data_IF_128278143383
#
_entry.id   IF_128278143383
#
_cell.length_a   1.000
_cell.length_b   1.000
_cell.length_c   1.000
_cell.angle_alpha   90.00
_cell.angle_beta   90.00
_cell.angle_gamma   90.00
#
_symmetry.space_group_name_H-M   'P 1'
#
loop_
_entity.id
_entity.type
_entity.pdbx_description
1 polymer ?
#
# COMPACT_ATOMS: atom_id res chain seq x y z
N UNK A 1 6.51 14.02 -9.14
CA UNK A 1 5.58 13.26 -9.14
C UNK A 1 5.81 12.34 -9.64
N UNK A 2 6.56 10.95 -9.50
CA UNK A 2 6.68 10.01 -10.30
C UNK A 2 5.05 9.16 -10.56
N UNK A 3 4.61 9.52 -12.13
CA UNK A 3 3.42 8.91 -12.35
C UNK A 3 3.09 7.22 -12.00
N UNK A 4 3.81 6.22 -11.09
CA UNK A 4 3.56 4.73 -11.38
C UNK A 4 2.33 4.23 -11.20
N UNK A 5 1.60 5.06 -10.53
CA UNK A 5 -0.25 4.76 -10.20
C UNK A 5 -0.35 4.48 -11.79
N UNK A 6 -0.74 5.89 -12.23
CA UNK A 6 -1.36 6.06 -13.62
C UNK A 6 -0.30 5.21 -14.86
N UNK A 7 1.05 4.59 -14.65
CA UNK A 7 1.42 3.61 -15.08
C UNK A 7 0.46 2.81 -15.34
N UNK A 8 0.83 2.03 -13.65
CA UNK A 8 0.30 0.51 -13.53
C UNK A 8 -1.04 0.47 -13.69
N UNK A 9 -2.25 1.39 -13.63
CA UNK A 9 -3.81 1.36 -14.16
C UNK A 9 -3.31 0.87 -16.19
N UNK A 10 -2.60 1.56 -16.60
CA UNK A 10 -2.44 1.31 -18.25
C UNK A 10 -2.54 -0.34 -17.81
N UNK A 11 -1.25 -0.48 -17.47
CA UNK A 11 -0.50 -1.92 -17.12
C UNK A 11 -1.54 -3.19 -16.85
N UNK A 12 -2.36 -2.94 -16.15
CA UNK A 12 -3.24 -3.45 -15.46
C UNK A 12 -4.18 -3.75 -16.26
N UNK A 13 -5.01 -2.79 -17.00
CA UNK A 13 -5.71 -2.89 -18.13
C UNK A 13 -5.37 -4.09 -19.26
N UNK A 14 -3.98 -3.71 -19.60
CA UNK A 14 -3.32 -4.28 -20.46
C UNK A 14 -3.15 -6.22 -19.78
N UNK A 15 -2.74 -5.96 -18.98
CA UNK A 15 -2.47 -7.48 -18.35
C UNK A 15 -4.02 -8.35 -18.18
N UNK A 16 -4.90 -7.59 -17.42
CA UNK A 16 -6.39 -8.01 -17.49
C UNK A 16 -6.75 -8.52 -19.32
N UNK A 17 -6.57 -8.00 -19.92
CA UNK A 17 -6.96 -8.29 -21.36
C UNK A 17 -5.92 -9.77 -21.78
N UNK A 18 -5.12 -9.28 -21.85
CA UNK A 18 -3.74 -10.66 -21.66
C UNK A 18 -3.70 -11.09 -20.97
N UNK A 19 -4.50 -11.73 -19.56
CA UNK A 19 -4.54 -12.47 -18.88
C UNK A 19 -3.74 -13.70 -18.97
N UNK A 20 -3.95 -14.88 -20.16
CA UNK A 20 -3.54 -15.78 -20.75
C UNK A 20 -2.39 -16.22 -20.74
N UNK A 21 -1.28 -14.58 -20.87
CA UNK A 21 0.33 -15.14 -20.73
C UNK A 21 1.30 -15.21 -19.23
N UNK A 22 0.09 -14.43 -18.39
CA UNK A 22 0.37 -14.42 -17.04
C UNK A 22 1.41 -15.64 -16.83
N UNK A 23 2.33 -15.74 -16.05
CA UNK A 23 3.55 -17.02 -15.62
C UNK A 23 2.91 -16.82 -14.10
N UNK A 24 3.04 -18.01 -13.08
CA UNK A 24 3.13 -18.16 -11.96
C UNK A 24 4.02 -17.08 -11.18
N UNK A 25 5.19 -16.95 -11.75
CA UNK A 25 6.10 -15.92 -11.33
C UNK A 25 5.49 -14.37 -11.33
N UNK A 26 4.31 -14.30 -12.29
CA UNK A 26 3.73 -13.02 -12.32
C UNK A 26 2.24 -13.12 -11.34
N UNK A 27 2.13 -13.93 -11.19
CA UNK A 27 1.01 -14.37 -10.04
C UNK A 27 1.54 -14.03 -8.66
N UNK A 28 2.77 -15.03 -8.57
CA UNK A 28 3.49 -14.40 -7.09
C UNK A 28 3.70 -13.03 -6.92
N UNK A 29 3.81 -12.16 -7.78
CA UNK A 29 4.13 -10.85 -7.72
C UNK A 29 2.96 -10.14 -7.40
N UNK A 30 1.45 -10.55 -7.96
CA UNK A 30 0.43 -9.83 -7.56
C UNK A 30 -0.17 -10.52 -6.60
N UNK A 31 0.23 -11.87 -5.77
CA UNK A 31 0.12 -12.37 -3.96
C UNK A 31 0.26 -11.75 -3.79
N UNK A 32 1.61 -11.44 -3.34
CA UNK A 32 2.55 -10.67 -2.59
C UNK A 32 1.92 -8.79 -2.66
N UNK A 33 1.46 -8.38 -3.97
CA UNK A 33 1.18 -7.16 -3.68
C UNK A 33 -0.16 -7.34 -3.01
N UNK A 34 -1.35 -7.81 -2.57
CA UNK A 34 -2.01 -8.57 -1.97
C UNK A 34 -2.15 -8.57 -0.62
N UNK A 35 -0.88 -9.67 -0.37
CA UNK A 35 -0.68 -9.19 1.06
C UNK A 35 -0.01 -7.69 1.28
N UNK A 36 0.53 -6.80 1.05
CA UNK A 36 0.84 -6.04 1.44
C UNK A 36 -0.06 -5.12 1.56
N UNK A 37 -0.82 -4.76 0.10
CA UNK A 37 -2.35 -3.99 0.55
C UNK A 37 -3.41 -4.62 1.86
N UNK A 38 -2.69 -6.02 2.27
CA UNK A 38 -3.64 -6.47 3.55
C UNK A 38 -3.16 -5.90 4.98
N UNK A 39 -2.02 -5.68 4.93
CA UNK A 39 -0.97 -5.52 5.82
C UNK A 39 -0.69 -4.03 5.90
N UNK A 40 -0.88 -3.06 5.11
CA UNK A 40 -1.09 -1.91 5.16
C UNK A 40 -2.35 -1.63 5.71
N UNK A 41 -3.83 -1.82 5.23
CA UNK A 41 -4.93 -1.46 6.36
C UNK A 41 -4.79 -2.07 7.64
N UNK A 42 -4.41 -3.06 8.13
CA UNK A 42 -3.93 -3.59 9.38
C UNK A 42 -3.37 -2.54 9.94
N UNK A 43 -1.95 -2.46 9.19
CA UNK A 43 -1.06 -1.18 9.95
C UNK A 43 -2.02 0.26 9.75
N UNK A 44 -2.38 0.68 8.90
CA UNK A 44 -3.68 2.32 9.02
C UNK A 44 -4.29 2.06 10.12
N UNK A 45 -5.20 0.68 10.65
CA UNK A 45 -5.80 0.25 11.38
C UNK A 45 -5.51 0.88 12.36
N UNK A 46 -4.50 -0.20 12.63
CA UNK A 46 -3.57 0.24 14.35
C UNK A 46 -3.31 1.60 14.33
N UNK A 47 -2.61 2.28 13.56
CA UNK A 47 -2.34 3.80 14.18
C UNK A 47 -3.54 4.62 14.41
N UNK A 48 -4.51 4.37 13.70
CA UNK A 48 -5.78 4.92 13.92
C UNK A 48 -6.50 4.75 15.00
N UNK A 49 -6.88 3.28 15.59
CA UNK A 49 -6.80 2.87 16.71
C UNK A 49 -6.30 3.47 17.89
N UNK A 50 -4.65 3.46 17.86
CA UNK A 50 -3.83 4.46 18.62
C UNK A 50 -4.25 5.56 18.54
N UNK A 51 -4.44 6.51 17.64
CA UNK A 51 -4.63 8.34 18.05
C UNK A 51 -5.90 8.34 18.38
N UNK A 52 -7.15 7.37 18.09
CA UNK A 52 -8.50 7.01 18.96
C UNK A 52 -8.12 7.00 19.92
N UNK A 53 -7.55 6.24 20.87
CA UNK A 53 -7.40 6.18 22.11
C UNK A 53 -6.79 6.90 22.96
N UNK A 54 -5.75 7.23 22.32
CA UNK A 54 -4.75 8.91 22.64
C UNK A 54 -5.88 10.01 22.57
N UNK A 55 -6.81 9.96 21.89
CA UNK A 55 -7.87 11.17 21.92
C UNK A 55 -9.07 11.22 22.60
N UNK A 56 -9.23 9.96 23.19
CA UNK A 56 -10.40 9.77 23.68
C UNK A 56 -11.29 10.19 24.83
N UNK A 57 -12.15 10.36 25.23
CA UNK A 57 -12.39 11.06 26.58
C UNK A 57 -12.08 10.11 27.78
N UNK A 58 -11.72 10.50 28.85
CA UNK A 58 -11.07 9.73 29.85
C UNK A 58 -12.18 9.36 30.60
N UNK A 59 -14.15 9.39 30.33
CA UNK A 59 -14.79 8.26 30.75
C UNK A 59 -15.33 7.32 29.73
N UNK A 60 -14.45 6.78 28.56
CA UNK A 60 -14.44 6.23 27.44
C UNK A 60 -13.80 4.99 26.91
N UNK A 61 -13.73 4.87 26.04
CA UNK A 61 -12.19 3.86 25.76
C UNK A 61 -10.93 3.74 26.48
N UNK A 62 -10.88 4.96 26.57
CA UNK A 62 -9.24 5.88 27.74
C UNK A 62 -9.62 5.42 29.44
N UNK A 63 -10.91 4.97 29.56
CA UNK A 63 -10.97 4.59 31.15
C UNK A 63 -10.55 2.97 31.15
N UNK A 64 -10.53 1.72 29.93
CA UNK A 64 -10.37 0.83 30.20
C UNK A 64 -8.86 0.62 29.25
N UNK A 65 -8.01 1.44 28.59
CA UNK A 65 -7.17 1.45 27.83
C UNK A 65 -6.17 2.52 28.14
N UNK A 66 -6.12 3.26 28.96
CA UNK A 66 -5.55 4.49 29.66
C UNK A 66 -4.99 4.07 30.99
N UNK A 67 -3.53 4.58 31.24
CA UNK A 67 -2.91 4.33 32.33
C UNK A 67 -4.05 5.13 33.94
N UNK A 68 -4.38 4.13 34.71
CA UNK A 68 -3.05 3.08 35.42
C UNK A 68 -3.76 1.81 34.82
N UNK A 69 -4.77 1.15 34.17
CA UNK A 69 -4.97 -0.41 33.62
C UNK A 69 -4.70 -0.57 32.40
N UNK A 70 -4.19 -2.30 32.44
CA UNK A 70 -4.58 -3.43 31.36
C UNK A 70 -3.82 -3.51 30.50
N UNK A 71 -3.54 -2.47 29.46
CA UNK A 71 -2.32 -3.18 28.02
C UNK A 71 -0.93 -1.86 28.54
N UNK A 72 -0.07 -2.69 28.74
CA UNK A 72 0.96 -2.12 28.64
C UNK A 72 1.76 -2.45 27.07
N UNK A 73 1.09 -2.04 26.22
CA UNK A 73 2.13 -2.13 25.16
C UNK A 73 3.21 -1.27 24.68
N UNK A 74 4.08 -1.73 25.35
CA UNK A 74 5.27 -1.53 25.00
C UNK A 74 6.19 0.04 24.95
N UNK A 75 5.28 0.75 25.53
CA UNK A 75 5.21 2.51 24.91
C UNK A 75 5.28 3.22 26.47
N UNK A 76 6.55 3.95 26.92
CA UNK A 76 7.02 4.36 28.30
C UNK A 76 5.60 5.60 28.12
N UNK A 77 5.28 4.99 29.77
CA UNK A 77 4.41 5.76 30.37
C UNK A 77 4.30 7.16 29.81
N UNK A 78 5.31 7.62 29.98
CA UNK A 78 5.74 9.44 29.80
C UNK A 78 5.58 10.02 28.86
N UNK A 79 6.16 9.24 27.14
CA UNK A 79 5.52 9.38 26.51
C UNK A 79 4.23 9.43 26.00
N UNK A 80 3.13 8.86 26.46
CA UNK A 80 1.36 8.13 26.69
C UNK A 80 1.29 9.56 27.40
N UNK A 81 2.06 10.25 28.35
CA UNK A 81 1.26 11.36 29.26
C UNK A 81 1.33 12.59 28.67
N UNK A 82 2.96 12.82 28.27
CA UNK A 82 3.32 14.09 27.49
C UNK A 82 2.19 14.08 26.25
N UNK A 83 2.20 13.05 25.19
CA UNK A 83 0.98 13.34 24.28
C UNK A 83 -0.31 13.49 24.58
N UNK A 84 -0.66 12.45 25.47
CA UNK A 84 -1.87 13.06 26.34
C UNK A 84 -1.69 14.50 26.36
N UNK A 85 -1.27 14.74 27.29
CA UNK A 85 -1.27 16.41 27.84
C UNK A 85 -1.15 17.43 26.49
N UNK A 86 -0.61 17.02 25.59
CA UNK A 86 -0.31 17.84 24.31
C UNK A 86 -1.98 17.97 23.82
N UNK A 87 -2.30 17.11 23.70
CA UNK A 87 -3.79 16.69 22.93
C UNK A 87 -4.70 17.38 24.13
N UNK A 88 -5.18 17.17 24.81
CA UNK A 88 -5.78 17.46 26.22
C UNK A 88 -5.70 18.88 26.20
N UNK A 89 -4.33 19.96 26.05
CA UNK A 89 -3.97 20.96 26.41
C UNK A 89 -5.20 21.86 25.33
N UNK A 90 -5.83 21.42 24.70
CA UNK A 90 -6.30 22.18 23.42
C UNK A 90 -8.04 21.92 23.40
N UNK A 91 -9.26 22.41 23.78
CA UNK A 91 -10.19 22.24 23.75
C UNK A 91 -10.43 21.56 22.07
N UNK A 92 -10.04 21.91 21.10
CA UNK A 92 -10.27 21.88 19.68
C UNK A 92 -9.85 20.10 19.27
N UNK A 93 -9.19 19.70 20.08
CA UNK A 93 -8.32 18.50 20.06
C UNK A 93 -8.84 17.24 21.16
N UNK A 94 -9.69 17.62 22.04
CA UNK A 94 -10.77 16.50 22.79
C UNK A 94 -11.75 15.77 22.01
N UNK A 95 -12.60 14.87 22.45
CA UNK A 95 -13.63 13.71 22.33
C UNK A 95 -14.50 14.36 21.71
N UNK A 96 -15.00 16.03 21.70
CA UNK A 96 -15.80 16.34 21.12
C UNK A 96 -15.45 17.07 20.49
N UNK A 97 -13.99 18.29 19.98
CA UNK A 97 -13.42 18.54 19.13
C UNK A 97 -13.19 17.94 17.27
N UNK A 98 -13.52 19.12 16.93
CA UNK A 98 -13.62 19.32 15.39
C UNK A 98 -12.51 18.47 14.73
N UNK A 99 -11.57 19.30 15.80
CA UNK A 99 -9.86 18.66 15.13
C UNK A 99 -9.59 17.51 15.58
N UNK A 100 -9.98 16.68 15.99
CA UNK A 100 -9.96 15.27 16.50
C UNK A 100 -9.74 14.25 15.56
N UNK A 101 -11.04 14.54 14.41
CA UNK A 101 -10.79 13.42 13.18
C UNK A 101 -9.43 14.69 12.05
N UNK A 102 -8.85 15.59 12.25
CA UNK A 102 -7.77 15.82 11.60
C UNK A 102 -6.21 15.29 12.12
N UNK A 103 -6.43 14.87 13.46
CA UNK A 103 -5.35 14.49 14.45
C UNK A 103 -5.79 12.87 13.52
N UNK A 104 -6.44 12.37 13.85
CA UNK A 104 -6.72 10.72 13.77
C UNK A 104 -6.58 10.47 12.45
N UNK A 105 -7.55 11.01 11.54
CA UNK A 105 -7.52 10.94 10.15
C UNK A 105 -6.28 10.93 9.03
N UNK A 106 -5.61 12.38 9.25
CA UNK A 106 -4.46 12.98 8.67
C UNK A 106 -3.79 12.00 8.66
N UNK A 107 -2.67 11.74 9.82
CA UNK A 107 -1.60 11.22 9.72
C UNK A 107 -1.96 9.59 9.36
N UNK A 108 -3.10 8.58 9.58
CA UNK A 108 -3.39 7.61 9.21
C UNK A 108 -3.04 7.62 7.89
N UNK A 109 -3.77 8.39 7.17
CA UNK A 109 -4.40 8.83 5.62
C UNK A 109 -3.24 8.51 4.69
N UNK A 110 -2.12 9.80 5.17
CA UNK A 110 -0.95 9.87 4.97
C UNK A 110 0.09 8.90 5.26
N UNK A 111 0.10 7.98 6.15
CA UNK A 111 0.49 6.75 6.21
C UNK A 111 0.19 5.73 5.05
N UNK A 112 -1.05 5.36 5.19
CA UNK A 112 -1.67 4.47 4.04
C UNK A 112 -1.17 4.86 2.55
N UNK A 113 -1.26 6.18 2.26
CA UNK A 113 -1.12 6.00 1.36
C UNK A 113 0.11 6.04 0.81
N UNK A 114 0.81 6.58 1.38
CA UNK A 114 2.80 6.55 1.33
C UNK A 114 3.21 5.07 1.33
N UNK A 115 2.59 4.01 2.03
CA UNK A 115 2.69 2.63 2.26
C UNK A 115 2.39 1.92 0.41
N UNK A 116 1.36 2.68 0.15
CA UNK A 116 0.63 1.98 -1.03
C UNK A 116 1.27 2.17 -2.03
N UNK A 117 1.93 4.05 -2.43
CA UNK A 117 2.71 4.44 -3.40
C UNK A 117 3.90 3.51 -3.48
N UNK A 118 4.69 2.84 -2.14
CA UNK A 118 5.65 2.16 -2.20
C UNK A 118 5.38 0.87 -2.49
N UNK A 119 4.19 0.40 -2.30
CA UNK A 119 4.36 -1.30 -2.35
C UNK A 119 3.79 -1.01 -3.99
N UNK A 120 2.94 -0.66 -4.91
CA UNK A 120 3.26 -0.03 -6.11
C UNK A 120 4.10 0.45 -7.27
N UNK A 121 5.28 0.77 -6.73
CA UNK A 121 6.45 1.21 -6.94
C UNK A 121 7.07 0.08 -7.07
N UNK A 122 7.61 -0.60 -5.71
CA UNK A 122 8.18 -2.16 -5.53
C UNK A 122 7.27 -3.46 -6.18
N UNK A 123 6.30 -3.22 -6.63
CA UNK A 123 5.25 -3.99 -7.81
C UNK A 123 5.98 -3.87 -9.33
N UNK A 124 6.31 -2.43 -9.85
CA UNK A 124 6.52 -2.20 -11.14
C UNK A 124 7.98 -2.62 -11.37
N UNK A 125 8.64 -2.58 -10.45
CA UNK A 125 10.28 -2.63 -9.81
C UNK A 125 10.22 -4.14 -9.97
N UNK A 126 9.27 -5.28 -9.43
CA UNK A 126 9.22 -6.34 -9.60
C UNK A 126 9.40 -6.91 -11.33
N UNK A 127 8.17 -6.27 -11.72
CA UNK A 127 7.98 -6.55 -13.19
C UNK A 127 8.87 -6.41 -13.87
N UNK A 128 9.52 -5.16 -13.85
CA UNK A 128 11.19 -4.55 -15.02
C UNK A 128 11.63 -5.57 -14.66
N UNK A 129 12.20 -6.82 -13.88
CA UNK A 129 13.08 -7.67 -13.46
C UNK A 129 12.80 -8.99 -14.02
N UNK A 130 11.21 -8.94 -14.30
CA UNK A 130 10.83 -9.96 -14.82
C UNK A 130 11.02 -10.44 -16.60
N UNK A 131 11.71 -11.67 -16.76
CA UNK A 131 11.42 -12.16 -18.07
C UNK A 131 10.86 -12.49 -18.68
N UNK A 132 9.55 -12.13 -18.51
CA UNK A 132 8.00 -12.12 -19.18
C UNK A 132 7.23 -11.60 -19.96
N UNK A 133 6.44 -11.61 -21.02
CA UNK A 133 6.02 -10.73 -21.61
C UNK A 133 5.59 -9.54 -21.17
N UNK A 134 4.84 -9.82 -20.16
CA UNK A 134 4.47 -8.45 -18.90
C UNK A 134 5.73 -7.99 -18.77
N UNK A 135 6.29 -8.40 -17.86
CA UNK A 135 7.95 -7.85 -17.81
C UNK A 135 8.67 -6.85 -18.84
N UNK A 136 8.35 -7.52 -19.87
CA UNK A 136 9.13 -6.74 -21.14
C UNK A 136 7.85 -6.04 -21.96
N UNK A 137 6.75 -5.55 -21.90
CA UNK A 137 5.53 -5.06 -21.58
C UNK A 137 6.17 -3.48 -20.96
N UNK A 138 6.71 -4.04 -19.57
CA UNK A 138 7.03 -2.82 -19.14
C UNK A 138 8.04 -2.09 -18.91
N UNK A 139 9.02 -2.88 -19.44
CA UNK A 139 9.90 -2.26 -19.95
C UNK A 139 10.30 -1.23 -20.98
N UNK A 140 8.86 -1.81 -22.03
CA UNK A 140 8.97 -0.83 -22.90
C UNK A 140 8.19 0.40 -22.61
N UNK A 141 7.09 0.63 -21.80
CA UNK A 141 6.34 1.46 -21.36
C UNK A 141 7.19 2.00 -20.35
N UNK A 142 8.25 1.94 -19.92
CA UNK A 142 8.77 2.53 -18.97
C UNK A 142 9.77 3.65 -19.99
N UNK A 143 10.45 3.25 -20.91
CA UNK A 143 11.30 3.70 -22.36
C UNK A 143 10.35 4.57 -23.09
N UNK A 144 9.24 4.22 -23.81
CA UNK A 144 8.36 4.72 -24.43
C UNK A 144 7.04 5.92 -24.03
N UNK A 145 6.83 5.73 -22.73
CA UNK A 145 5.67 5.95 -22.10
C UNK A 145 4.29 5.97 -22.89
N UNK A 146 4.49 4.80 -23.18
CA UNK A 146 2.75 4.70 -23.99
C UNK A 146 2.96 2.72 -23.70
N UNK A 147 1.68 2.38 -23.73
CA UNK A 147 1.56 1.11 -23.73
C UNK A 147 1.47 0.64 -25.48
N UNK A 148 2.12 -0.26 -25.99
CA UNK A 148 2.33 -0.43 -27.39
C UNK A 148 0.70 -1.89 -27.07
N UNK A 149 0.06 -1.16 -27.89
CA UNK A 149 -0.95 -1.98 -28.18
C UNK A 149 -1.00 -3.42 -28.99
N UNK A 150 0.39 -3.89 -29.43
CA UNK A 150 0.54 -5.24 -30.12
C UNK A 150 0.23 -6.73 -29.50
N UNK A 151 0.07 -7.44 -30.46
CA UNK A 151 -0.16 -8.84 -29.87
C UNK A 151 0.45 -9.17 -28.97
N UNK A 152 0.58 -9.71 -28.08
CA UNK A 152 2.18 -10.37 -27.00
C UNK A 152 2.53 -11.10 -27.57
N UNK A 153 2.06 -11.65 -28.70
CA UNK A 153 2.61 -12.93 -29.54
C UNK A 153 3.90 -12.12 -30.11
N UNK A 154 3.85 -10.64 -30.77
CA UNK A 154 5.33 -10.48 -30.98
C UNK A 154 6.59 -9.97 -30.36
N UNK A 155 5.84 -9.78 -28.99
CA UNK A 155 6.80 -9.93 -27.81
C UNK A 155 7.42 -11.01 -27.43
N UNK A 156 7.22 -12.35 -28.16
CA UNK A 156 7.89 -13.69 -27.68
C UNK A 156 9.01 -13.64 -28.57
N UNK A 157 9.60 -12.73 -29.39
CA UNK A 157 10.86 -12.06 -30.08
C UNK A 157 12.48 -11.78 -28.95
N UNK A 158 12.05 -11.69 -27.76
CA UNK A 158 12.91 -11.25 -26.91
C UNK A 158 12.75 -12.12 -25.63
N UNK A 159 12.28 -13.29 -25.59
CA UNK A 159 12.06 -14.00 -24.23
C UNK A 159 13.15 -15.44 -24.70
N UNK A 160 14.03 -15.84 -23.86
CA UNK A 160 14.41 -17.24 -23.71
C UNK A 160 13.81 -18.15 -24.49
N UNK A 161 14.66 -18.77 -25.15
CA UNK A 161 13.37 -20.07 -26.43
C UNK A 161 12.87 -20.68 -25.75
N UNK A 162 13.59 -21.28 -23.89
CA UNK A 162 12.69 -22.03 -23.59
C UNK A 162 11.43 -21.76 -22.62
N UNK A 163 11.30 -20.79 -22.88
CA UNK A 163 9.70 -19.87 -22.55
C UNK A 163 8.87 -19.90 -23.85
N UNK A 164 9.81 -20.09 -25.00
CA UNK A 164 8.43 -19.96 -25.87
C UNK A 164 7.38 -21.07 -26.23
N UNK A 165 7.82 -22.32 -25.80
CA UNK A 165 7.10 -23.70 -26.25
C UNK A 165 5.93 -23.39 -25.24
N UNK A 166 5.47 -22.87 -23.93
CA UNK A 166 4.56 -22.55 -23.23
C UNK A 166 3.47 -21.66 -23.95
N UNK A 167 4.05 -20.58 -25.26
CA UNK A 167 3.25 -19.81 -25.91
C UNK A 167 2.47 -20.53 -27.46
N UNK A 168 3.19 -21.52 -27.52
CA UNK A 168 2.71 -22.27 -29.31
C UNK A 168 1.58 -22.66 -29.76
N UNK A 169 0.11 -22.31 -29.00
CA UNK A 169 -1.02 -22.34 -29.05
C UNK A 169 -1.54 -21.61 -29.21
#
# INVERSE_FOLDING_TARGET
>A
MTKYELKLQYFDEWMIRWRKFQTESDWEIEKNRQWWRRFNMVFSGTILSGLCVCTAGTATIRRQYGLPHFFDVGFDGQIKSNILRTLTSRWRYTPQGYGRLLITGVPTYIAFVFMEHRSERRRMNQYLRQNTVFGEQMRRFQKTGKIEEYLPVNIKATLPASQQAIYNY
#
